data_IF_967475660351
#
_entry.id   IF_967475660351
#
_cell.length_a   1.000
_cell.length_b   1.000
_cell.length_c   1.000
_cell.angle_alpha   90.00
_cell.angle_beta   90.00
_cell.angle_gamma   90.00
#
_symmetry.space_group_name_H-M   'P 1'
#
loop_
_entity.id
_entity.type
_entity.pdbx_description
1 polymer ?
#
# COMPACT_ATOMS: atom_id res chain seq x y z
N UNK A 1 -31.61 -14.11 -2.36
CA UNK A 1 -32.44 -13.60 -0.85
C UNK A 1 -31.14 -13.45 -0.08
N UNK A 2 -30.67 -12.38 0.75
CA UNK A 2 -29.79 -12.58 1.56
C UNK A 2 -29.91 -13.01 2.79
N UNK A 3 -29.62 -13.60 3.23
CA UNK A 3 -29.90 -13.78 5.09
C UNK A 3 -29.76 -12.70 5.46
N UNK A 4 -30.03 -12.49 6.75
CA UNK A 4 -30.38 -11.71 7.55
C UNK A 4 -29.07 -11.23 8.34
N UNK A 5 -27.97 -10.78 7.98
CA UNK A 5 -27.25 -10.28 8.18
C UNK A 5 -27.35 -9.41 9.79
N UNK A 6 -27.12 -10.15 10.70
CA UNK A 6 -27.01 -9.16 11.99
C UNK A 6 -26.01 -8.19 12.03
N UNK A 7 -25.87 -6.95 12.81
CA UNK A 7 -25.42 -6.22 13.02
C UNK A 7 -23.79 -6.00 12.63
N UNK A 8 -23.17 -5.45 12.30
CA UNK A 8 -21.57 -5.88 12.39
C UNK A 8 -21.15 -4.53 12.96
N UNK A 9 -20.17 -4.57 14.33
CA UNK A 9 -19.68 -3.53 14.82
C UNK A 9 -17.95 -3.94 13.89
N UNK A 10 -17.04 -2.84 14.12
CA UNK A 10 -16.21 -2.16 13.81
C UNK A 10 -15.53 -1.62 14.96
N UNK A 11 -14.46 -2.17 15.45
CA UNK A 11 -13.83 -2.27 16.46
C UNK A 11 -12.41 -1.23 16.13
N UNK A 12 -11.96 -0.06 16.46
CA UNK A 12 -10.72 0.09 16.11
C UNK A 12 -10.75 1.63 16.26
N UNK A 13 -8.94 2.06 16.13
CA UNK A 13 -9.08 3.39 15.90
C UNK A 13 -9.51 4.42 15.48
N UNK A 14 -10.04 5.75 15.47
CA UNK A 14 -10.65 6.47 14.70
C UNK A 14 -11.24 6.52 13.05
N UNK A 15 -9.74 6.89 12.69
CA UNK A 15 -9.29 6.91 11.49
C UNK A 15 -9.71 5.53 10.47
N UNK A 16 -9.05 4.80 10.93
CA UNK A 16 -9.22 2.90 10.78
C UNK A 16 -10.74 2.10 10.75
N UNK A 17 -11.57 2.91 11.35
CA UNK A 17 -12.93 1.75 12.20
C UNK A 17 -13.91 3.17 10.65
N UNK A 18 -13.82 4.66 10.90
CA UNK A 18 -14.64 4.98 9.84
C UNK A 18 -13.98 4.99 8.47
N UNK A 19 -13.06 4.45 8.17
CA UNK A 19 -12.37 4.11 7.07
C UNK A 19 -13.25 2.82 6.15
N UNK A 20 -12.85 2.24 7.65
CA UNK A 20 -13.87 0.58 7.55
C UNK A 20 -15.24 0.56 6.84
N UNK A 21 -15.76 1.56 8.13
CA UNK A 21 -17.32 1.44 7.93
C UNK A 21 -17.50 1.85 6.62
N UNK A 22 -17.05 3.07 6.05
CA UNK A 22 -17.22 3.70 4.57
C UNK A 22 -17.27 2.61 3.44
N UNK A 23 -16.11 2.23 3.66
CA UNK A 23 -15.61 0.69 2.63
C UNK A 23 -16.84 -0.31 2.58
N UNK A 24 -17.63 -0.98 4.27
CA UNK A 24 -18.89 -1.59 3.59
C UNK A 24 -19.74 -1.29 3.69
N UNK A 25 -20.02 0.21 3.69
CA UNK A 25 -21.13 0.83 3.62
C UNK A 25 -21.50 1.27 1.92
N UNK A 26 -20.41 1.22 1.50
CA UNK A 26 -19.91 1.85 0.00
C UNK A 26 -19.92 0.49 -1.24
N UNK A 27 -19.44 -0.96 -0.58
CA UNK A 27 -19.31 -1.62 -1.86
C UNK A 27 -19.44 -3.57 -1.02
N UNK A 28 -19.81 -3.30 0.39
CA UNK A 28 -20.51 -4.52 0.82
C UNK A 28 -22.19 -4.22 0.31
N UNK A 29 -22.60 -5.44 0.00
CA UNK A 29 -23.94 -5.95 -0.31
C UNK A 29 -24.31 -6.07 0.81
N UNK A 30 -24.73 -5.03 1.95
CA UNK A 30 -25.74 -4.82 3.38
C UNK A 30 -25.87 -3.22 3.22
N UNK A 31 -27.28 -3.32 3.80
CA UNK A 31 -27.83 -1.71 4.47
C UNK A 31 -26.53 -1.22 5.42
N UNK A 32 -26.65 -0.32 5.25
CA UNK A 32 -25.60 0.86 5.85
C UNK A 32 -25.99 0.90 7.49
N UNK A 33 -27.32 0.49 7.84
CA UNK A 33 -27.99 0.49 8.98
C UNK A 33 -27.85 -0.52 10.08
N UNK A 34 -27.16 -1.60 9.25
CA UNK A 34 -26.45 -2.53 10.18
C UNK A 34 -25.32 -2.33 10.62
N UNK A 35 -24.31 -1.33 9.89
CA UNK A 35 -23.10 -1.39 10.56
C UNK A 35 -23.21 -0.51 11.89
N UNK A 36 -21.96 -0.70 12.79
CA UNK A 36 -21.80 0.15 14.13
C UNK A 36 -20.27 0.31 14.29
N UNK A 37 -19.92 1.13 14.33
CA UNK A 37 -18.63 1.74 14.31
C UNK A 37 -18.07 2.08 16.22
N UNK A 38 -17.46 0.82 17.19
CA UNK A 38 -16.90 1.54 17.82
C UNK A 38 -15.44 1.82 18.03
N UNK A 39 -15.35 3.17 18.55
CA UNK A 39 -14.09 3.84 18.18
C UNK A 39 -13.22 3.59 19.40
N UNK A 40 -12.02 2.95 19.51
CA UNK A 40 -11.27 2.57 20.71
C UNK A 40 -9.62 2.84 20.30
N UNK A 41 -8.90 3.62 20.94
CA UNK A 41 -7.34 3.71 20.72
C UNK A 41 -6.67 4.48 21.51
N UNK A 42 -5.42 5.09 21.57
CA UNK A 42 -4.57 6.40 21.75
C UNK A 42 -5.15 7.32 21.55
N UNK A 43 -5.64 8.20 22.32
CA UNK A 43 -6.01 9.46 21.81
C UNK A 43 -4.35 10.38 21.59
N UNK A 44 -3.34 10.13 22.08
CA UNK A 44 -2.00 10.23 21.82
C UNK A 44 -1.79 10.24 20.37
N UNK A 45 -2.39 9.25 19.64
CA UNK A 45 -1.87 9.09 18.30
C UNK A 45 -2.46 10.12 17.12
N UNK A 46 -3.70 10.37 17.74
CA UNK A 46 -4.69 11.68 16.91
C UNK A 46 -4.09 12.80 15.86
N UNK A 47 -2.93 13.20 16.64
CA UNK A 47 -1.82 13.97 16.10
C UNK A 47 -1.25 13.55 14.81
N UNK A 48 -0.77 11.88 14.65
CA UNK A 48 0.16 12.07 13.86
C UNK A 48 -0.55 11.75 11.97
N UNK A 49 1.13 12.15 11.15
CA UNK A 49 0.30 12.34 9.91
C UNK A 49 -0.23 10.47 8.89
N UNK A 50 -1.05 10.73 8.64
CA UNK A 50 -1.33 9.70 7.76
C UNK A 50 -0.88 9.66 6.06
N UNK A 51 -0.27 9.10 5.78
CA UNK A 51 0.25 8.91 4.38
C UNK A 51 -1.01 8.21 3.65
N UNK A 52 -1.74 8.68 2.42
CA UNK A 52 -2.51 7.84 1.28
C UNK A 52 -1.45 7.82 0.10
N UNK A 53 -1.31 6.57 -0.30
CA UNK A 53 -0.87 6.41 -1.55
C UNK A 53 -1.64 6.30 -2.70
N UNK A 54 -0.97 7.25 -4.47
CA UNK A 54 -1.75 7.65 -5.12
C UNK A 54 -2.86 6.48 -5.51
N UNK A 55 -2.77 5.23 -5.29
CA UNK A 55 -3.95 4.46 -5.24
C UNK A 55 -4.81 4.64 -4.49
N UNK A 56 -4.96 5.00 -3.62
CA UNK A 56 -6.05 5.64 -2.29
C UNK A 56 -6.86 6.28 -3.13
N UNK A 57 -6.65 7.42 -4.29
CA UNK A 57 -7.46 8.12 -4.98
C UNK A 57 -8.51 8.09 -5.43
N UNK A 58 -8.60 6.64 -6.22
CA UNK A 58 -10.16 6.07 -6.24
C UNK A 58 -10.86 5.89 -5.17
N UNK A 59 -9.98 5.43 -4.29
CA UNK A 59 -11.39 4.73 -3.42
C UNK A 59 -11.75 6.19 -2.67
N UNK A 60 -10.86 7.35 -2.30
CA UNK A 60 -11.22 8.00 -1.78
C UNK A 60 -12.44 8.69 -2.68
N UNK A 61 -12.27 8.76 -3.89
CA UNK A 61 -13.28 9.83 -4.63
C UNK A 61 -14.38 8.97 -4.74
N UNK A 62 -14.33 7.44 -4.51
CA UNK A 62 -15.70 6.76 -4.25
C UNK A 62 -16.65 6.69 -3.50
N UNK A 63 -15.91 7.27 -2.26
CA UNK A 63 -16.86 7.18 -1.13
C UNK A 63 -17.17 8.56 -0.93
N UNK A 64 -16.78 9.66 -1.71
CA UNK A 64 -17.17 11.33 -1.97
C UNK A 64 -16.35 11.82 -0.30
N UNK A 65 -14.77 11.71 -0.62
CA UNK A 65 -14.45 12.28 -0.09
C UNK A 65 -13.31 13.07 -0.37
N UNK A 66 -13.47 14.19 -0.36
CA UNK A 66 -12.68 15.73 -0.68
C UNK A 66 -11.29 16.20 0.47
N UNK A 67 -10.05 15.30 -0.11
CA UNK A 67 -9.03 14.96 0.52
C UNK A 67 -8.34 16.66 1.01
N UNK A 68 -8.70 17.63 0.18
CA UNK A 68 -8.37 18.87 -0.20
C UNK A 68 -8.74 19.77 1.12
N UNK A 69 -10.27 19.58 0.89
CA UNK A 69 -11.18 19.77 2.33
C UNK A 69 -10.93 19.23 3.33
N UNK A 70 -10.99 18.17 3.81
CA UNK A 70 -9.99 17.38 5.30
C UNK A 70 -8.69 17.98 5.40
N UNK A 71 -7.79 18.91 4.94
CA UNK A 71 -7.04 19.57 5.34
C UNK A 71 -5.88 18.62 4.66
N UNK A 72 -6.01 17.85 3.60
CA UNK A 72 -4.53 17.25 3.30
C UNK A 72 -3.92 17.91 2.59
N UNK A 73 -3.07 17.19 2.41
CA UNK A 73 -1.46 18.44 1.06
C UNK A 73 -0.80 17.13 0.63
N UNK A 74 0.05 17.36 -0.52
CA UNK A 74 0.38 16.51 -1.42
C UNK A 74 1.75 16.08 -0.99
N UNK A 75 2.47 14.87 -1.31
CA UNK A 75 3.25 14.34 -0.92
C UNK A 75 3.57 13.31 -2.10
N UNK A 76 5.44 13.01 -2.05
CA UNK A 76 5.59 12.70 -3.47
C UNK A 76 6.00 11.24 -3.32
N UNK A 77 6.59 11.21 -1.61
CA UNK A 77 7.00 10.22 -0.90
C UNK A 77 6.77 9.27 -0.05
N UNK A 78 7.39 8.12 0.60
CA UNK A 78 6.92 7.98 2.07
C UNK A 78 7.97 7.53 2.64
N UNK A 79 7.98 7.44 3.98
CA UNK A 79 9.30 7.28 4.89
C UNK A 79 9.52 5.64 5.18
N UNK A 80 10.41 5.75 4.52
CA UNK A 80 10.89 3.80 4.91
C UNK A 80 12.15 3.36 5.68
N UNK A 81 12.01 4.39 6.72
CA UNK A 81 12.60 4.43 7.99
C UNK A 81 13.96 5.23 7.68
N UNK A 82 14.65 4.97 8.99
CA UNK A 82 16.22 5.44 8.71
C UNK A 82 16.31 6.59 8.26
N UNK A 83 15.78 7.66 7.71
CA UNK A 83 15.72 9.14 7.25
C UNK A 83 15.88 8.62 5.42
N UNK A 84 15.43 7.43 5.12
CA UNK A 84 15.09 7.17 3.98
C UNK A 84 13.65 7.23 3.44
N UNK A 85 13.43 7.69 2.33
CA UNK A 85 11.26 7.83 1.77
C UNK A 85 12.08 6.86 0.35
N UNK A 86 10.92 6.57 -0.20
CA UNK A 86 10.69 5.48 -1.37
C UNK A 86 9.41 6.74 -2.00
N UNK A 87 9.81 7.29 -3.18
CA UNK A 87 9.16 7.82 -4.13
C UNK A 87 7.71 6.75 -4.64
N UNK A 88 6.60 7.67 -5.14
CA UNK A 88 6.07 6.64 -5.18
C UNK A 88 5.82 6.45 -6.75
N UNK A 89 6.12 7.04 -7.65
CA UNK A 89 6.34 7.41 -9.30
C UNK A 89 7.26 6.48 -9.70
N UNK A 90 6.93 5.93 -10.87
CA UNK A 90 8.12 5.41 -11.82
C UNK A 90 9.57 5.47 -11.79
N UNK A 91 10.01 4.54 -12.11
CA UNK A 91 11.93 5.09 -12.13
C UNK A 91 11.86 5.53 -13.77
N UNK A 92 12.34 6.40 -14.59
CA UNK A 92 13.03 6.92 -15.48
C UNK A 92 11.75 6.53 -16.36
N UNK A 93 12.04 6.25 -17.46
CA UNK A 93 11.26 6.02 -18.76
C UNK A 93 12.13 4.66 -19.81
N UNK A 94 11.02 3.47 -20.32
CA UNK A 94 11.76 2.94 -21.36
C UNK A 94 12.03 3.77 -22.55
N UNK A 95 13.06 3.36 -23.25
CA UNK A 95 13.74 3.62 -24.78
C UNK A 95 13.68 2.65 -25.69
N UNK A 96 13.18 2.70 -27.08
CA UNK A 96 13.19 1.63 -28.11
C UNK A 96 12.91 0.18 -27.59
N UNK A 97 11.99 0.43 -26.51
CA UNK A 97 11.81 -1.43 -25.99
C UNK A 97 12.60 -1.47 -24.85
N UNK A 98 13.58 -1.32 -24.64
CA UNK A 98 14.70 -1.18 -23.65
C UNK A 98 13.71 -1.09 -22.42
N UNK A 99 14.07 -1.42 -21.09
CA UNK A 99 13.77 -1.02 -20.01
C UNK A 99 14.75 0.05 -19.09
N UNK A 100 14.08 1.04 -18.43
CA UNK A 100 15.31 2.36 -17.82
C UNK A 100 16.17 1.33 -17.51
N UNK A 101 15.77 0.83 -16.09
CA UNK A 101 17.19 0.29 -15.72
C UNK A 101 18.20 -0.31 -16.62
N UNK A 102 18.24 -1.18 -17.34
CA UNK A 102 18.75 -1.44 -18.49
C UNK A 102 20.15 -0.46 -18.86
N UNK A 103 18.79 0.83 -19.46
CA UNK A 103 20.04 1.65 -20.11
C UNK A 103 20.92 2.28 -19.33
N UNK A 104 20.11 2.51 -17.59
CA UNK A 104 21.12 2.82 -16.42
C UNK A 104 22.05 2.28 -16.42
N UNK A 105 21.93 0.29 -16.00
CA UNK A 105 23.03 -0.12 -16.05
C UNK A 105 24.41 -0.18 -17.24
N UNK A 106 23.87 0.14 -18.20
CA UNK A 106 24.58 0.08 -19.66
C UNK A 106 25.03 1.51 -19.88
N UNK A 107 24.69 2.16 -19.28
CA UNK A 107 25.15 3.67 -18.82
C UNK A 107 26.74 3.70 -17.66
N UNK A 108 26.81 2.80 -17.13
CA UNK A 108 27.35 2.42 -15.99
C UNK A 108 28.64 1.33 -16.44
N UNK A 109 27.95 0.33 -17.26
CA UNK A 109 29.39 -0.37 -17.84
C UNK A 109 30.18 0.39 -18.87
N UNK A 110 29.85 1.20 -19.28
CA UNK A 110 30.52 2.27 -19.68
C UNK A 110 30.98 3.54 -19.79
N UNK A 111 30.99 3.53 -18.06
CA UNK A 111 31.65 4.79 -17.17
C UNK A 111 30.73 5.78 -17.58
N UNK A 112 29.82 5.87 -17.96
CA UNK A 112 28.48 7.42 -18.14
C UNK A 112 28.31 7.45 -16.50
N UNK A 113 28.20 8.38 -16.44
CA UNK A 113 27.64 9.42 -15.09
C UNK A 113 26.48 9.30 -15.23
N UNK A 114 26.05 8.35 -14.94
CA UNK A 114 24.36 8.08 -14.80
C UNK A 114 23.77 8.53 -13.12
N UNK A 115 24.56 8.54 -12.14
CA UNK A 115 24.16 8.66 -10.70
C UNK A 115 23.46 7.69 -10.39
N UNK A 116 22.30 7.70 -8.99
CA UNK A 116 21.86 6.74 -8.66
C UNK A 116 20.71 6.50 -9.34
N UNK A 117 20.03 5.46 -9.32
CA UNK A 117 18.76 4.77 -10.09
C UNK A 117 17.72 5.80 -9.97
N UNK A 118 17.89 6.05 -8.47
CA UNK A 118 16.70 6.47 -7.58
C UNK A 118 16.72 8.37 -7.76
N UNK A 119 17.42 8.57 -8.70
CA UNK A 119 17.65 9.99 -9.00
C UNK A 119 16.73 10.62 -10.50
N UNK A 120 16.40 9.44 -10.76
CA UNK A 120 15.30 9.66 -12.22
C UNK A 120 14.07 8.97 -11.65
N UNK A 121 13.27 8.76 -10.18
CA UNK A 121 11.87 8.59 -9.52
C UNK A 121 11.33 9.33 -10.10
N UNK A 122 10.12 9.55 -10.80
CA UNK A 122 9.02 10.49 -11.10
C UNK A 122 8.64 10.70 -10.31
N UNK A 123 8.02 12.15 -9.44
CA UNK A 123 7.25 12.28 -8.32
C UNK A 123 5.96 11.73 -8.76
N UNK A 124 5.34 10.74 -8.07
CA UNK A 124 3.54 10.40 -8.24
C UNK A 124 2.77 11.15 -6.62
N UNK A 125 2.30 11.31 -6.81
CA UNK A 125 1.45 12.61 -5.84
C UNK A 125 0.61 11.40 -4.89
N UNK A 126 0.70 10.91 -3.98
CA UNK A 126 0.16 11.19 -2.93
C UNK A 126 -0.98 11.98 -2.09
N UNK A 127 -1.05 11.82 -0.36
CA UNK A 127 -1.50 12.72 0.24
C UNK A 127 -1.40 12.63 1.65
N UNK A 128 -0.79 13.43 2.55
CA UNK A 128 -0.56 13.58 4.14
C UNK A 128 -1.64 14.32 4.68
N UNK A 129 -2.45 13.85 5.83
CA UNK A 129 -3.56 14.18 6.52
C UNK A 129 -3.38 13.52 7.89
N UNK A 130 -3.87 14.82 9.00
CA UNK A 130 -3.64 14.64 10.28
C UNK A 130 -4.85 13.30 10.21
N UNK A 131 -4.11 12.23 11.48
CA UNK A 131 -5.84 10.80 11.22
C UNK A 131 -6.83 11.34 12.37
N UNK A 132 -7.05 12.82 12.84
CA UNK A 132 -8.18 13.48 13.35
C UNK A 132 -8.86 14.17 12.24
N UNK A 133 -8.11 14.51 11.43
CA UNK A 133 -9.17 15.59 9.89
C UNK A 133 -9.56 14.23 9.27
N UNK A 134 -9.02 12.88 8.73
CA UNK A 134 -9.52 11.93 8.24
C UNK A 134 -10.31 11.02 8.76
N UNK A 135 -10.54 11.13 10.15
CA UNK A 135 -11.43 10.03 10.65
C UNK A 135 -13.39 11.22 11.09
N UNK A 136 -12.97 12.42 11.01
CA UNK A 136 -13.76 13.29 11.24
C UNK A 136 -14.43 13.43 9.91
N UNK A 137 -13.83 13.60 9.12
CA UNK A 137 -14.33 13.36 7.14
C UNK A 137 -15.16 12.48 7.11
N UNK A 138 -14.15 11.12 7.10
CA UNK A 138 -15.24 9.61 7.07
C UNK A 138 -16.40 9.72 7.66
N UNK A 139 -16.29 9.81 9.50
CA UNK A 139 -17.24 9.76 9.97
C UNK A 139 -18.69 10.69 9.87
N UNK A 140 -18.15 11.91 9.05
CA UNK A 140 -19.63 12.65 8.66
C UNK A 140 -19.99 12.26 7.18
N UNK A 141 -19.05 11.29 6.61
CA UNK A 141 -19.89 10.49 5.60
C UNK A 141 -20.99 9.32 5.92
N UNK A 142 -19.70 8.37 6.68
CA UNK A 142 -20.47 7.25 7.17
C UNK A 142 -21.77 7.52 8.07
N UNK A 143 -22.16 9.02 8.57
CA UNK A 143 -23.28 8.87 9.56
C UNK A 143 -24.16 9.65 8.46
N UNK A 144 -23.96 9.98 7.22
CA UNK A 144 -25.08 10.25 6.27
C UNK A 144 -25.72 9.07 5.69
N UNK A 145 -24.94 8.25 6.08
CA UNK A 145 -25.27 7.14 4.83
C UNK A 145 -25.84 6.13 5.94
N UNK A 146 -26.36 5.94 7.20
CA UNK A 146 -27.01 5.03 8.01
C UNK A 146 -25.75 4.67 8.70
N UNK A 147 -24.86 4.51 8.93
CA UNK A 147 -24.04 3.62 9.87
C UNK A 147 -24.12 4.72 11.15
N UNK A 148 -23.69 3.49 12.28
CA UNK A 148 -24.09 4.19 13.70
C UNK A 148 -22.85 4.29 14.58
N UNK A 149 -22.46 5.04 15.27
CA UNK A 149 -21.46 4.77 16.43
C UNK A 149 -22.30 4.27 17.64
N UNK A 150 -21.19 3.00 18.33
CA UNK A 150 -21.49 2.58 19.40
C UNK A 150 -20.79 2.42 20.55
N UNK A 151 -21.36 2.55 21.88
CA UNK A 151 -20.31 1.88 23.33
C UNK A 151 -20.36 0.62 23.45
N UNK A 152 -21.40 -0.21 22.57
CA UNK A 152 -21.29 -1.93 22.92
C UNK A 152 -20.69 -2.33 21.60
N UNK A 153 -19.90 -3.37 21.42
CA UNK A 153 -20.69 -4.35 20.31
C UNK A 153 -21.30 -5.38 20.39
N UNK A 154 -21.91 -5.47 19.05
CA UNK A 154 -23.12 -6.34 18.92
C UNK A 154 -22.92 -6.78 17.72
N UNK A 155 -23.35 -8.81 17.28
CA UNK A 155 -23.35 -9.08 16.11
C UNK A 155 -21.68 -9.67 15.49
N UNK A 156 -21.30 -9.56 14.69
CA UNK A 156 -20.08 -9.51 13.92
C UNK A 156 -19.19 -8.56 14.58
N UNK A 157 -18.18 -9.14 15.14
CA UNK A 157 -16.98 -7.93 15.42
C UNK A 157 -15.88 -8.28 14.49
N UNK A 158 -15.54 -6.72 14.36
CA UNK A 158 -14.64 -7.02 13.17
C UNK A 158 -13.29 -5.92 13.76
N UNK A 159 -12.09 -6.13 14.31
CA UNK A 159 -11.26 -5.23 14.99
C UNK A 159 -10.05 -5.00 13.68
N UNK A 160 -9.80 -3.33 13.97
CA UNK A 160 -8.96 -2.91 12.51
C UNK A 160 -7.64 -2.38 13.03
N UNK A 161 -7.44 -2.34 14.46
CA UNK A 161 -6.35 -1.91 14.86
C UNK A 161 -5.85 -2.19 16.12
N UNK A 162 -4.45 -2.74 16.00
CA UNK A 162 -3.16 -3.63 16.74
C UNK A 162 -3.70 -3.62 18.05
N UNK A 163 -4.22 -2.41 18.93
CA UNK A 163 -4.11 -1.57 20.19
C UNK A 163 -5.45 -1.97 20.85
N UNK A 164 -6.65 -2.47 19.50
CA UNK A 164 -7.79 -2.71 20.57
C UNK A 164 -7.89 -4.12 20.70
N UNK A 165 -8.22 -4.89 21.54
CA UNK A 165 -8.56 -6.43 21.83
C UNK A 165 -10.02 -6.50 21.11
N UNK A 166 -10.35 -7.81 20.91
CA UNK A 166 -11.31 -8.20 20.48
C UNK A 166 -11.31 -9.59 21.41
N UNK A 167 -12.61 -10.15 21.11
CA UNK A 167 -13.12 -11.83 21.38
C UNK A 167 -12.59 -12.73 20.40
N UNK A 168 -12.35 -14.01 21.16
CA UNK A 168 -11.78 -15.21 20.02
C UNK A 168 -13.06 -15.35 18.74
N UNK A 169 -14.16 -14.92 18.75
CA UNK A 169 -15.01 -14.53 17.23
C UNK A 169 -14.53 -13.26 16.21
N UNK A 170 -13.65 -12.66 17.19
CA UNK A 170 -13.76 -10.84 16.47
C UNK A 170 -12.34 -11.15 15.15
N UNK A 171 -12.95 -10.75 13.87
CA UNK A 171 -12.38 -11.08 12.79
C UNK A 171 -11.18 -9.67 12.83
N UNK A 172 -10.01 -10.28 12.24
CA UNK A 172 -8.70 -8.89 12.33
C UNK A 172 -8.69 -8.77 11.08
N UNK A 173 -8.64 -6.94 10.46
CA UNK A 173 -8.10 -6.43 9.41
C UNK A 173 -7.63 -5.48 9.45
N UNK A 174 -6.78 -4.89 8.56
CA UNK A 174 -5.82 -3.42 8.93
C UNK A 174 -4.18 -4.09 9.23
N UNK A 175 -4.00 -3.40 10.76
CA UNK A 175 -3.05 -3.23 11.36
C UNK A 175 -3.34 -4.44 12.51
N UNK A 176 -4.49 -4.70 12.79
CA UNK A 176 -4.94 -5.42 13.66
C UNK A 176 -4.50 -7.10 13.37
N UNK A 177 -4.87 -7.47 11.63
CA UNK A 177 -4.49 -8.69 10.83
C UNK A 177 -3.17 -8.85 10.72
N UNK A 178 -2.04 -7.58 10.62
CA UNK A 178 -0.95 -7.63 10.44
C UNK A 178 0.33 -7.92 11.21
N UNK A 179 1.33 -8.40 11.11
CA UNK A 179 2.46 -8.35 12.13
C UNK A 179 3.42 -7.60 12.58
N UNK A 180 3.31 -6.47 11.56
CA UNK A 180 4.27 -5.37 11.72
C UNK A 180 3.62 -4.12 12.02
N UNK A 181 4.69 -3.44 12.71
CA UNK A 181 4.28 -1.74 12.88
C UNK A 181 4.29 -0.80 11.71
N UNK A 182 3.50 -0.93 11.11
CA UNK A 182 3.13 -0.11 9.73
C UNK A 182 3.39 1.45 9.63
N UNK A 183 4.01 1.66 8.57
CA UNK A 183 4.26 3.15 8.02
C UNK A 183 3.37 3.50 7.89
N UNK A 184 2.73 4.66 8.31
CA UNK A 184 1.55 5.34 8.04
C UNK A 184 0.59 5.18 6.85
N UNK A 185 1.80 4.91 5.68
CA UNK A 185 1.82 5.08 4.68
C UNK A 185 1.30 3.77 4.26
N UNK A 186 1.13 3.04 4.60
CA UNK A 186 0.42 1.22 3.94
C UNK A 186 -1.07 0.87 4.99
N UNK A 187 -0.94 1.46 6.26
CA UNK A 187 -2.01 1.28 6.61
C UNK A 187 -3.08 1.57 6.34
N UNK A 188 -3.45 2.43 5.38
CA UNK A 188 -4.97 2.24 4.67
C UNK A 188 -5.28 1.43 3.55
N UNK A 189 -3.70 1.67 3.00
CA UNK A 189 -3.97 0.10 1.81
C UNK A 189 -4.47 -0.80 1.93
N UNK A 190 -3.71 -1.49 3.04
CA UNK A 190 -3.93 -2.75 3.51
C UNK A 190 -5.06 -2.85 4.61
N UNK A 191 -5.90 -1.85 5.31
CA UNK A 191 -7.25 -2.00 5.47
C UNK A 191 -8.21 -2.00 4.53
N UNK A 192 -7.91 -1.70 3.18
CA UNK A 192 -8.62 -1.52 2.49
C UNK A 192 -8.56 -2.69 1.18
N UNK A 193 -7.31 -3.44 1.53
CA UNK A 193 -7.86 -4.66 0.68
C UNK A 193 -7.94 -5.66 1.71
N UNK A 194 -7.80 -5.92 2.65
CA UNK A 194 -8.43 -6.49 3.52
C UNK A 194 -9.42 -6.41 4.16
N UNK A 195 -10.24 -5.56 3.64
CA UNK A 195 -12.22 -5.01 3.73
C UNK A 195 -12.81 -5.36 2.20
N UNK A 196 -12.22 -5.44 1.35
CA UNK A 196 -12.08 -5.82 -0.16
C UNK A 196 -12.22 -7.62 -0.03
N UNK A 197 -10.97 -8.26 0.03
CA UNK A 197 -10.83 -9.62 0.67
C UNK A 197 -11.92 -9.93 1.24
N UNK A 198 -12.66 -9.39 2.66
CA UNK A 198 -13.23 -9.90 3.75
C UNK A 198 -14.79 -9.24 2.67
N UNK A 199 -15.31 -8.59 1.79
CA UNK A 199 -16.21 -8.22 0.95
C UNK A 199 -16.66 -9.57 0.36
N UNK A 200 -15.45 -9.94 -0.69
CA UNK A 200 -15.30 -10.84 -1.61
C UNK A 200 -15.87 -12.33 -1.17
N UNK A 201 -15.41 -12.47 0.30
CA UNK A 201 -15.40 -13.90 0.85
C UNK A 201 -16.15 -14.01 1.76
N UNK A 202 -16.78 -13.29 2.23
CA UNK A 202 -18.27 -12.77 3.01
C UNK A 202 -19.08 -13.85 2.69
N UNK A 203 -19.53 -15.22 3.64
CA UNK A 203 -20.93 -15.49 3.14
C UNK A 203 -22.19 -14.76 3.11
N UNK A 204 -22.56 -13.98 1.95
CA UNK A 204 -23.33 -13.25 1.90
C UNK A 204 -24.34 -14.50 1.39
N UNK A 205 -24.07 -15.21 0.44
CA UNK A 205 -24.67 -16.46 -0.02
C UNK A 205 -24.48 -17.98 -0.23
N UNK A 206 -22.94 -18.47 0.57
CA UNK A 206 -22.73 -19.44 0.50
C UNK A 206 -23.12 -19.95 1.68
N UNK A 207 -23.46 -21.75 1.36
CA UNK A 207 -23.57 -22.44 2.43
C UNK A 207 -22.47 -23.05 3.77
N UNK A 208 -21.21 -22.69 2.62
CA UNK A 208 -19.85 -23.15 3.09
C UNK A 208 -18.79 -22.26 3.72
N UNK A 209 -19.25 -22.07 4.80
CA UNK A 209 -18.68 -20.46 5.63
C UNK A 209 -17.66 -20.97 5.79
N UNK A 210 -16.85 -22.48 5.61
CA UNK A 210 -15.55 -23.22 6.06
C UNK A 210 -14.43 -22.50 4.94
N UNK A 211 -15.02 -22.50 3.94
CA UNK A 211 -14.50 -22.51 2.48
C UNK A 211 -14.41 -20.81 2.33
N UNK A 212 -15.29 -20.27 2.46
CA UNK A 212 -15.17 -18.31 2.96
C UNK A 212 -13.79 -17.96 3.58
N UNK A 213 -13.77 -18.75 4.84
CA UNK A 213 -13.00 -18.26 5.83
C UNK A 213 -11.68 -18.43 5.12
N UNK A 214 -11.21 -19.84 4.53
CA UNK A 214 -9.93 -20.47 4.27
C UNK A 214 -9.86 -19.53 3.24
N UNK A 215 -10.56 -19.31 2.27
CA UNK A 215 -10.05 -18.05 0.98
C UNK A 215 -9.99 -16.81 1.53
N UNK A 216 -10.68 -16.43 2.47
CA UNK A 216 -10.24 -14.88 3.35
C UNK A 216 -8.52 -14.90 3.89
N UNK A 217 -8.76 -15.99 4.66
CA UNK A 217 -7.08 -16.16 5.53
C UNK A 217 -6.03 -16.34 4.13
N UNK A 218 -6.40 -16.90 3.08
CA UNK A 218 -5.17 -16.70 2.06
C UNK A 218 -5.06 -15.71 1.45
N UNK A 219 -5.82 -14.79 1.11
CA UNK A 219 -5.83 -13.44 0.45
C UNK A 219 -5.19 -12.61 1.31
N UNK A 220 -5.98 -12.83 2.89
CA UNK A 220 -5.15 -11.63 4.08
C UNK A 220 -3.17 -12.53 4.43
N UNK A 221 -3.27 -13.46 3.76
CA UNK A 221 -1.30 -13.72 3.46
C UNK A 221 -0.92 -14.10 2.46
N UNK A 222 -1.38 -13.46 1.39
CA UNK A 222 -1.19 -12.61 0.06
C UNK A 222 -0.93 -11.31 0.28
N UNK A 223 -1.76 -10.80 1.35
CA UNK A 223 -1.44 -8.99 1.57
C UNK A 223 -0.47 -8.57 2.30
N UNK A 224 -0.15 -10.14 3.54
CA UNK A 224 1.05 -9.89 4.90
C UNK A 224 2.36 -10.21 4.20
N UNK A 225 2.85 -11.18 3.55
CA UNK A 225 3.49 -11.70 3.17
C UNK A 225 4.78 -10.75 2.71
N UNK A 226 4.52 -10.04 1.35
CA UNK A 226 4.98 -9.06 1.21
C UNK A 226 5.54 -7.96 1.63
N UNK A 227 4.30 -7.77 2.67
CA UNK A 227 4.67 -6.65 3.73
C UNK A 227 5.67 -6.76 4.29
N UNK A 228 6.20 -8.10 5.12
CA UNK A 228 7.06 -8.68 6.30
C UNK A 228 8.34 -8.57 5.22
N UNK A 229 8.59 -9.31 4.07
CA UNK A 229 9.34 -9.13 3.26
C UNK A 229 9.98 -7.68 2.84
N UNK A 230 9.03 -6.81 2.37
CA UNK A 230 9.58 -5.26 2.32
C UNK A 230 10.32 -5.29 3.69
N UNK A 231 9.27 -5.20 4.68
CA UNK A 231 10.38 -4.77 6.37
C UNK A 231 11.51 -5.19 6.41
N UNK A 232 11.65 -6.53 6.28
CA UNK A 232 13.03 -7.17 6.48
C UNK A 232 13.73 -6.58 5.78
N UNK A 233 13.80 -6.52 4.25
CA UNK A 233 14.59 -5.97 3.42
C UNK A 233 14.71 -4.36 3.79
N UNK A 234 14.28 -3.22 4.42
CA UNK A 234 14.49 -2.09 4.34
C UNK A 234 15.04 -2.08 6.02
N UNK A 235 15.08 -3.28 7.05
CA UNK A 235 15.22 -3.03 8.48
C UNK A 235 16.88 -3.72 8.18
N UNK A 236 16.89 -4.88 7.97
CA UNK A 236 17.79 -5.45 7.87
C UNK A 236 18.42 -6.21 6.96
N UNK A 237 18.21 -5.42 5.42
CA UNK A 237 18.84 -5.51 4.17
C UNK A 237 18.78 -7.00 3.52
N UNK A 238 19.34 -7.47 2.29
CA UNK A 238 19.18 -8.67 2.02
C UNK A 238 19.15 -10.02 2.66
N UNK A 239 19.90 -9.70 3.60
CA UNK A 239 20.53 -10.56 4.59
C UNK A 239 19.17 -11.11 5.61
N UNK A 240 18.02 -9.74 6.06
CA UNK A 240 17.06 -10.67 6.83
C UNK A 240 15.74 -10.98 6.49
N UNK A 241 16.01 -11.22 4.66
CA UNK A 241 15.13 -11.69 4.13
C UNK A 241 15.00 -13.45 4.05
N UNK A 242 13.71 -13.88 4.44
CA UNK A 242 13.93 -14.88 4.50
C UNK A 242 13.88 -16.12 3.44
N UNK A 243 14.12 -17.54 3.60
CA UNK A 243 14.80 -18.06 2.33
C UNK A 243 13.39 -18.99 1.92
N UNK A 244 13.55 -19.13 0.64
CA UNK A 244 12.34 -19.27 0.28
C UNK A 244 11.12 -18.38 -0.22
N UNK A 245 11.40 -17.56 0.65
CA UNK A 245 10.28 -16.05 0.27
C UNK A 245 10.36 -15.50 -1.09
N UNK A 246 9.38 -14.59 -0.96
CA UNK A 246 8.86 -13.67 -2.54
C UNK A 246 10.16 -12.78 -2.68
N UNK A 247 10.53 -12.04 -1.86
CA UNK A 247 11.82 -11.22 -1.67
C UNK A 247 12.65 -11.72 -1.99
N UNK A 248 13.15 -12.89 -1.56
CA UNK A 248 14.48 -13.62 -2.27
C UNK A 248 14.08 -13.91 -3.26
N UNK A 249 13.12 -14.57 -4.05
CA UNK A 249 13.02 -14.80 -5.18
C UNK A 249 13.11 -13.22 -6.80
N UNK A 250 12.33 -12.08 -5.60
CA UNK A 250 12.84 -11.11 -6.07
C UNK A 250 13.79 -10.53 -6.05
N UNK A 251 14.69 -10.24 -5.21
CA UNK A 251 16.11 -10.01 -5.58
C UNK A 251 17.39 -11.29 -6.21
N UNK A 252 16.77 -12.24 -6.46
CA UNK A 252 17.27 -12.96 -7.36
C UNK A 252 17.20 -12.37 -9.02
N UNK A 253 15.97 -12.30 -9.36
CA UNK A 253 15.84 -11.44 -10.73
C UNK A 253 16.32 -10.20 -10.79
N UNK A 254 16.37 -9.23 -9.88
CA UNK A 254 16.91 -8.17 -9.85
C UNK A 254 17.76 -8.27 -9.93
N UNK A 255 19.27 -8.90 -9.42
CA UNK A 255 20.85 -9.44 -9.12
C UNK A 255 20.75 -9.57 -11.05
N UNK A 256 19.75 -10.81 -11.13
CA UNK A 256 20.32 -11.20 -12.72
C UNK A 256 20.12 -10.49 -13.77
N UNK A 257 18.32 -9.91 -13.75
CA UNK A 257 18.43 -9.37 -15.04
C UNK A 257 17.79 -8.15 -14.45
N UNK A 258 17.57 -6.95 -13.24
CA UNK A 258 17.37 -5.53 -13.16
C UNK A 258 15.44 -5.39 -13.16
N UNK A 259 15.24 -6.42 -13.28
CA UNK A 259 13.62 -6.77 -13.31
C UNK A 259 12.88 -6.74 -11.71
N UNK A 260 11.87 -6.73 -11.83
CA UNK A 260 11.02 -6.73 -10.56
C UNK A 260 10.03 -7.08 -11.06
N UNK A 261 8.90 -8.63 -11.44
CA UNK A 261 7.70 -8.79 -11.57
C UNK A 261 6.60 -8.19 -10.74
N UNK A 262 5.71 -7.53 -11.09
CA UNK A 262 4.58 -7.37 -10.54
C UNK A 262 3.63 -8.76 -10.28
N UNK A 263 3.41 -8.72 -9.07
CA UNK A 263 2.69 -9.69 -8.53
C UNK A 263 1.03 -9.13 -7.85
N UNK A 264 0.33 -10.18 -8.45
CA UNK A 264 -1.05 -9.79 -8.37
C UNK A 264 -1.75 -9.95 -6.70
N UNK A 265 -2.37 -8.76 -6.04
CA UNK A 265 -2.52 -8.23 -4.11
C UNK A 265 -1.55 -8.03 -3.76
N UNK A 266 0.19 -7.52 -4.51
CA UNK A 266 1.16 -7.14 -3.88
C UNK A 266 0.62 -5.14 -3.57
N UNK A 267 0.91 -5.12 -2.16
CA UNK A 267 0.46 -3.82 -1.94
C UNK A 267 1.82 -2.72 -2.57
N UNK A 268 2.71 -3.28 -3.14
CA UNK A 268 3.88 -2.43 -3.63
C UNK A 268 3.96 -2.64 -5.06
N UNK A 269 4.45 -1.20 -5.76
CA UNK A 269 4.51 -1.43 -7.18
C UNK A 269 5.67 -2.24 -7.04
N UNK A 270 6.44 -2.14 -8.69
CA UNK A 270 7.85 -2.66 -8.85
C UNK A 270 8.90 -1.79 -8.39
N UNK A 271 8.54 -0.43 -9.36
CA UNK A 271 9.32 1.06 -8.78
C UNK A 271 9.35 0.76 -7.01
N UNK A 272 8.57 0.52 -6.15
CA UNK A 272 9.14 0.70 -4.79
C UNK A 272 9.80 -0.83 -4.31
N UNK A 273 9.90 -1.56 -4.88
CA UNK A 273 10.53 -2.91 -4.52
C UNK A 273 12.44 -2.45 -5.14
N UNK A 274 12.38 -1.88 -6.33
CA UNK A 274 13.03 -1.25 -6.82
C UNK A 274 13.86 -0.38 -6.09
N UNK A 275 13.41 0.79 -5.63
CA UNK A 275 13.72 1.91 -4.73
C UNK A 275 14.27 1.32 -3.27
N UNK A 276 13.65 0.02 -2.65
CA UNK A 276 13.82 -1.00 -1.66
C UNK A 276 15.00 -1.62 -1.60
N UNK A 277 15.25 -2.32 -2.95
CA UNK A 277 16.35 -2.85 -3.05
C UNK A 277 17.70 -2.42 -3.62
N UNK A 278 17.70 -0.81 -4.03
CA UNK A 278 18.43 0.14 -4.07
C UNK A 278 18.89 1.13 -2.61
N UNK A 279 17.98 1.25 -1.95
CA UNK A 279 18.17 1.79 -0.33
C UNK A 279 19.38 1.01 0.28
N UNK A 280 18.94 -0.61 -0.15
CA UNK A 280 19.31 -2.08 0.71
C UNK A 280 20.78 -1.99 0.31
N UNK A 281 20.92 -1.67 -0.68
CA UNK A 281 22.51 -1.51 -1.44
C UNK A 281 22.72 -2.94 -2.35
N UNK A 282 21.42 -3.41 -2.73
CA UNK A 282 20.89 -4.53 -3.90
C UNK A 282 21.18 -3.68 -5.44
N UNK A 283 22.34 -3.37 -5.80
CA UNK A 283 22.41 -3.40 -7.15
C UNK A 283 22.11 -4.82 -7.94
N UNK A 284 21.91 -4.27 -9.57
CA UNK A 284 21.56 -5.63 -10.38
C UNK A 284 22.80 -5.46 -11.15
N UNK A 285 23.12 -6.95 -11.38
CA UNK A 285 24.10 -7.11 -12.07
C UNK A 285 24.43 -7.58 -13.42
N UNK A 286 23.05 -7.56 -13.74
CA UNK A 286 22.85 -7.91 -15.49
C UNK A 286 21.74 -6.94 -16.03
N UNK A 287 21.61 -6.71 -17.36
CA UNK A 287 20.53 -6.11 -18.20
C UNK A 287 20.23 -6.65 -19.26
N UNK A 288 19.06 -6.24 -19.75
CA UNK A 288 18.65 -6.49 -20.95
C UNK A 288 19.49 -6.53 -22.65
N UNK A 289 19.67 -7.60 -22.88
CA UNK A 289 20.67 -7.65 -24.04
C UNK A 289 20.35 -6.30 -25.16
N UNK A 290 19.10 -6.62 -25.22
CA UNK A 290 18.88 -5.05 -26.48
C UNK A 290 19.55 -3.47 -26.09
N UNK A 291 19.65 -3.57 -24.54
CA UNK A 291 20.56 -2.45 -24.18
C UNK A 291 21.93 -2.02 -24.87
N UNK A 292 22.26 -3.69 -25.91
CA UNK A 292 23.75 -3.64 -26.29
C UNK A 292 23.26 -2.42 -27.49
N UNK A 293 22.55 -2.87 -27.78
CA UNK A 293 21.91 -1.99 -29.37
C UNK A 293 21.77 -0.85 -29.00
N UNK A 294 21.77 -0.55 -28.26
CA UNK A 294 21.80 1.31 -27.91
C UNK A 294 23.13 2.30 -28.23
N UNK A 295 23.28 3.18 -28.57
CA UNK A 295 24.70 4.00 -28.57
C UNK A 295 25.23 4.79 -27.40
N UNK A 296 26.34 5.16 -27.41
CA UNK A 296 26.53 6.07 -26.29
C UNK A 296 25.77 7.52 -25.69
N UNK A 297 25.56 7.94 -27.19
CA UNK A 297 25.30 9.22 -27.67
C UNK A 297 23.49 9.22 -27.03
N UNK A 298 22.64 7.92 -27.46
CA UNK A 298 21.38 7.47 -27.23
C UNK A 298 21.07 7.59 -25.50
N UNK A 299 22.59 6.75 -25.27
CA UNK A 299 22.27 6.47 -23.43
C UNK A 299 21.76 8.00 -22.72
N UNK A 300 23.07 8.69 -23.42
CA UNK A 300 23.14 9.94 -22.87
C UNK A 300 22.15 10.79 -23.05
N UNK A 301 21.97 10.98 -24.11
CA UNK A 301 20.80 11.87 -24.32
C UNK A 301 19.47 11.46 -23.59
N UNK A 302 18.81 10.59 -23.71
CA UNK A 302 17.93 9.99 -23.33
C UNK A 302 18.11 9.83 -21.60
N UNK A 303 19.31 9.87 -21.10
CA UNK A 303 19.44 9.84 -19.50
C UNK A 303 19.28 11.36 -19.08
N UNK A 304 19.71 12.33 -20.03
CA UNK A 304 19.47 13.74 -19.71
C UNK A 304 18.54 14.04 -19.94
N UNK A 305 17.86 13.76 -20.84
CA UNK A 305 15.69 14.26 -20.93
C UNK A 305 15.23 13.28 -20.10
N UNK A 306 15.48 12.66 -19.41
CA UNK A 306 14.24 11.72 -18.41
C UNK A 306 15.56 12.67 -17.22
N UNK A 307 16.13 12.94 -16.34
CA UNK A 307 16.52 14.04 -16.03
C UNK A 307 15.91 15.47 -15.82
N UNK A 308 16.33 15.96 -16.92
CA UNK A 308 15.25 17.27 -17.29
C UNK A 308 13.83 17.35 -16.70
N UNK A 309 13.45 16.03 -17.55
CA UNK A 309 11.98 15.68 -17.06
C UNK A 309 11.34 15.83 -15.27
N UNK A 310 12.32 15.10 -14.61
CA UNK A 310 12.30 15.46 -13.16
C UNK A 310 12.38 16.35 -12.71
N UNK A 311 13.67 16.95 -13.20
CA UNK A 311 13.79 18.50 -12.19
C UNK A 311 12.87 19.74 -12.26
N UNK A 312 11.93 19.43 -14.03
CA UNK A 312 10.71 20.10 -14.20
C UNK A 312 9.37 19.58 -13.64
N UNK A 313 9.13 18.82 -12.99
CA UNK A 313 8.32 18.53 -12.16
C UNK A 313 8.46 18.45 -10.66
N UNK A 314 10.06 18.33 -10.40
CA UNK A 314 9.58 19.31 -8.72
C UNK A 314 9.42 20.59 -8.69
N UNK A 315 9.97 21.57 -9.86
CA UNK A 315 9.66 22.68 -9.29
C UNK A 315 7.91 23.27 -9.78
#
# INVERSE_FOLDING_TARGET
>A
MMRDAGPITIIGAPAEAWFAACLLARFAPVPAEIIRVNVRGNENAENETLIARPQMRRVHSSLGLDLAKAGARLVCDWPAGQGRSISFGAIGAPYKGVSFVSIWQRAKALKIEAGSLLDYAVPAQGFAISRSDYADALRSIALQVGVRETDRPEGTQVCVSRDVGGNADTRKLGAAALPISLTSALTLLALERSVRAWIDCWPWTSDDVSVCAAEFERRLELITSPLEDMQSLLLEGPQGVSEGSLAQHRIALWRQLGRIAPIDHDLFEPQEWIAALMLSGVTPEGGERLAQSLTVEEIKAHLDAVRAREIAHAE
#
